data_IF_568250562438
#
_entry.id   IF_568250562438
#
_cell.length_a   1.000
_cell.length_b   1.000
_cell.length_c   1.000
_cell.angle_alpha   90.00
_cell.angle_beta   90.00
_cell.angle_gamma   90.00
#
_symmetry.space_group_name_H-M   'P 1'
#
loop_
_entity.id
_entity.type
_entity.pdbx_description
1 polymer ?
#
# COMPACT_ATOMS: atom_id res chain seq x y z
N UNK A 1 -49.84 16.50 41.64
CA UNK A 1 -49.25 15.36 42.24
C UNK A 1 -47.73 14.77 41.53
N UNK A 2 -46.77 14.93 42.32
CA UNK A 2 -45.36 14.58 42.20
C UNK A 2 -45.09 13.39 41.81
N UNK A 3 -43.92 12.74 40.83
CA UNK A 3 -43.68 12.03 41.07
C UNK A 3 -42.57 11.26 40.37
N UNK A 4 -41.16 11.13 41.46
CA UNK A 4 -40.19 10.51 40.79
C UNK A 4 -39.08 10.11 40.19
N UNK A 5 -38.25 10.80 39.96
CA UNK A 5 -37.02 10.32 38.77
C UNK A 5 -36.73 8.99 38.77
N UNK A 6 -36.39 8.66 37.69
CA UNK A 6 -35.10 7.50 37.40
C UNK A 6 -33.71 8.39 37.26
N UNK A 7 -32.83 8.31 37.77
CA UNK A 7 -31.10 8.93 37.33
C UNK A 7 -31.11 7.65 36.22
N UNK A 8 -30.80 7.51 35.18
CA UNK A 8 -30.16 6.56 34.34
C UNK A 8 -28.61 7.48 34.54
N UNK A 9 -27.93 6.43 35.07
CA UNK A 9 -26.28 6.52 35.07
C UNK A 9 -25.89 6.53 33.85
N UNK A 10 -24.76 8.14 33.70
CA UNK A 10 -24.02 8.04 32.48
C UNK A 10 -22.94 6.55 32.33
N UNK A 11 -23.16 5.54 31.15
CA UNK A 11 -21.88 4.85 31.07
C UNK A 11 -21.35 5.04 30.08
N UNK A 12 -20.59 6.23 30.81
CA UNK A 12 -19.52 6.94 29.63
C UNK A 12 -18.37 5.64 29.47
N UNK A 13 -18.88 4.84 28.94
CA UNK A 13 -17.86 3.73 28.27
C UNK A 13 -16.93 4.83 27.51
N UNK A 14 -16.17 5.23 28.49
CA UNK A 14 -14.62 6.18 27.93
C UNK A 14 -13.79 5.14 27.82
N UNK A 15 -13.98 4.26 26.33
CA UNK A 15 -12.58 3.58 25.50
C UNK A 15 -11.87 4.99 25.39
N UNK A 16 -10.36 4.85 26.67
CA UNK A 16 -9.29 5.94 26.11
C UNK A 16 -8.90 4.94 25.12
N UNK A 17 -9.06 5.43 23.97
CA UNK A 17 -8.21 4.97 23.08
C UNK A 17 -6.79 5.38 22.73
N UNK A 18 -5.62 4.80 23.02
CA UNK A 18 -4.67 4.92 23.41
C UNK A 18 -4.30 5.48 21.95
N UNK A 19 -3.67 6.49 21.81
CA UNK A 19 -3.09 7.65 20.51
C UNK A 19 -2.58 6.48 19.62
N UNK A 20 -3.23 6.09 18.76
CA UNK A 20 -3.26 5.46 17.40
C UNK A 20 -2.22 5.74 16.33
N UNK A 21 -1.42 4.63 16.94
CA UNK A 21 -0.14 4.86 15.67
C UNK A 21 -0.11 5.35 14.32
N UNK A 22 0.05 5.91 13.48
CA UNK A 22 -0.26 6.07 11.99
C UNK A 22 0.12 5.47 11.46
N UNK A 23 2.15 5.18 11.46
CA UNK A 23 2.86 4.10 11.87
C UNK A 23 2.39 2.09 11.90
N UNK A 24 1.54 2.09 12.45
CA UNK A 24 0.82 1.41 13.36
C UNK A 24 2.04 0.23 14.65
N UNK A 25 3.32 1.34 14.42
CA UNK A 25 4.15 0.50 15.36
C UNK A 25 4.49 1.83 16.79
N UNK A 26 4.91 0.55 17.75
CA UNK A 26 4.75 1.08 19.25
C UNK A 26 6.32 1.04 19.93
N UNK A 27 6.64 1.89 20.68
CA UNK A 27 7.84 1.19 22.22
C UNK A 27 7.07 0.30 22.68
N UNK A 28 7.71 -0.11 23.54
CA UNK A 28 7.59 -1.59 24.71
C UNK A 28 6.64 -0.61 25.57
N UNK A 29 6.52 0.40 25.79
CA UNK A 29 5.48 1.12 26.85
C UNK A 29 4.60 1.62 26.07
N UNK A 30 4.10 0.99 24.87
CA UNK A 30 3.17 1.32 24.03
C UNK A 30 2.71 2.78 23.77
N UNK A 31 3.40 3.61 23.66
CA UNK A 31 3.68 4.59 22.70
C UNK A 31 4.27 5.04 21.50
N UNK A 32 2.88 5.50 20.38
CA UNK A 32 3.48 5.26 19.23
C UNK A 32 4.80 5.92 18.82
N UNK A 33 5.21 5.48 17.90
CA UNK A 33 6.96 5.98 17.23
C UNK A 33 6.45 6.56 15.62
N UNK A 34 6.45 7.68 15.61
CA UNK A 34 6.24 8.35 14.57
C UNK A 34 7.30 8.37 13.80
N UNK A 35 8.61 7.93 14.20
CA UNK A 35 9.97 7.96 12.94
C UNK A 35 10.27 6.59 13.00
N UNK A 36 10.04 5.48 12.39
CA UNK A 36 10.24 4.29 13.18
C UNK A 36 11.59 4.40 12.35
N UNK A 37 12.17 4.76 11.51
CA UNK A 37 13.44 4.19 10.67
C UNK A 37 14.37 5.17 12.08
N UNK A 38 14.54 6.46 12.07
CA UNK A 38 15.34 7.11 13.28
C UNK A 38 15.12 6.20 14.53
N UNK A 39 13.76 5.78 15.10
CA UNK A 39 13.56 4.97 16.08
C UNK A 39 14.79 3.74 16.00
N UNK A 40 14.79 2.78 15.21
CA UNK A 40 15.11 1.54 14.95
C UNK A 40 16.61 2.01 14.96
N UNK A 41 17.27 2.92 13.67
CA UNK A 41 18.20 3.46 14.01
C UNK A 41 18.98 3.82 15.33
N UNK A 42 18.34 4.41 16.33
CA UNK A 42 18.78 4.82 17.73
C UNK A 42 18.85 3.34 18.25
N UNK A 43 19.05 1.96 18.18
CA UNK A 43 18.81 0.95 18.53
C UNK A 43 17.29 0.70 18.95
N UNK A 44 16.17 1.06 19.06
CA UNK A 44 14.48 1.11 19.65
C UNK A 44 14.33 -0.49 19.13
N UNK A 45 13.77 -0.88 20.20
CA UNK A 45 13.21 -2.60 19.45
C UNK A 45 11.26 -1.89 19.72
N UNK A 46 10.75 -2.04 18.45
CA UNK A 46 9.57 -2.09 17.67
C UNK A 46 8.30 -3.09 18.33
N UNK A 47 7.50 -3.00 18.63
CA UNK A 47 5.56 -3.63 18.81
C UNK A 47 4.80 -3.18 18.01
N UNK A 48 3.95 -4.62 17.78
CA UNK A 48 2.64 -4.59 17.63
C UNK A 48 2.09 -3.78 18.69
N UNK A 49 0.51 -3.07 18.29
CA UNK A 49 -0.11 -3.19 19.68
C UNK A 49 -1.05 -3.93 20.56
N UNK A 50 -0.58 -5.14 20.27
CA UNK A 50 -0.64 -6.07 21.12
C UNK A 50 0.80 -5.86 21.85
N UNK A 51 1.46 -6.06 21.73
CA UNK A 51 3.14 -6.19 22.11
C UNK A 51 3.95 -7.46 21.67
N UNK A 52 3.58 -7.31 20.50
CA UNK A 52 4.51 -8.42 19.26
C UNK A 52 5.80 -7.33 18.56
N UNK A 53 6.60 -8.17 19.24
CA UNK A 53 7.67 -7.90 18.81
C UNK A 53 8.08 -7.41 16.93
N UNK A 54 8.27 -6.56 16.26
CA UNK A 54 8.56 -6.06 15.09
C UNK A 54 10.16 -6.38 15.03
N UNK A 55 10.74 -7.80 14.23
CA UNK A 55 11.71 -7.75 13.63
C UNK A 55 12.68 -6.28 12.70
N UNK A 56 11.46 -5.89 11.72
CA UNK A 56 11.99 -4.74 10.85
C UNK A 56 10.88 -4.10 10.70
N UNK A 57 10.69 -3.34 11.74
CA UNK A 57 9.94 -1.82 12.40
C UNK A 57 9.41 -1.14 10.57
N UNK A 58 10.50 -0.85 10.21
CA UNK A 58 10.72 0.92 8.68
C UNK A 58 9.54 -0.08 7.91
N UNK A 59 9.90 -1.87 7.63
CA UNK A 59 9.25 -2.43 6.43
C UNK A 59 7.43 -2.86 7.24
N UNK A 60 7.69 -3.20 7.92
CA UNK A 60 6.30 -3.75 8.80
C UNK A 60 4.94 -1.70 8.50
N UNK A 61 5.73 -0.54 8.91
CA UNK A 61 5.36 0.18 9.04
C UNK A 61 5.60 0.75 7.65
N UNK A 62 6.01 0.88 6.74
CA UNK A 62 5.88 1.06 5.22
C UNK A 62 4.54 0.39 4.36
N UNK A 63 4.66 -1.05 5.28
CA UNK A 63 3.20 -1.76 4.45
C UNK A 63 2.44 -1.46 5.32
N UNK A 64 1.97 -0.63 6.31
CA UNK A 64 0.63 -0.32 7.07
C UNK A 64 0.52 0.74 6.17
N UNK A 65 1.62 1.94 5.92
CA UNK A 65 1.18 2.84 5.37
C UNK A 65 0.67 2.61 3.92
N UNK A 66 1.20 1.88 3.66
CA UNK A 66 0.52 1.48 2.05
C UNK A 66 -0.72 0.94 2.26
N UNK A 67 -0.97 -0.04 3.11
CA UNK A 67 -2.33 -0.49 3.43
C UNK A 67 -3.44 0.52 4.07
N UNK A 68 -2.88 1.58 4.59
CA UNK A 68 -4.33 2.63 4.88
C UNK A 68 -4.12 3.80 3.61
N UNK A 69 -3.13 3.67 2.65
CA UNK A 69 -3.51 4.63 1.53
C UNK A 69 -3.73 4.11 0.12
N UNK A 70 -4.39 2.95 0.39
CA UNK A 70 -4.98 2.28 -0.99
C UNK A 70 -6.33 2.82 -0.98
N UNK A 71 -6.55 3.35 -2.53
CA UNK A 71 -7.64 3.86 -3.19
C UNK A 71 -7.47 5.20 -2.59
N UNK A 72 -6.56 5.88 -2.06
CA UNK A 72 -6.63 7.51 -1.61
C UNK A 72 -6.10 7.92 -3.22
N UNK A 73 -6.53 9.20 -2.99
CA UNK A 73 -5.64 10.77 -3.86
C UNK A 73 -4.14 10.44 -3.60
N UNK A 74 -3.59 10.55 -2.65
CA UNK A 74 -1.89 10.26 -2.08
C UNK A 74 -1.58 8.97 -1.58
N UNK A 75 -1.62 7.48 -2.43
CA UNK A 75 -0.92 6.58 -2.01
C UNK A 75 0.16 6.84 -1.66
N UNK A 76 0.69 6.00 -0.69
CA UNK A 76 2.17 5.69 -0.17
C UNK A 76 3.34 5.59 -1.05
N UNK A 77 2.91 3.95 -1.72
CA UNK A 77 3.19 3.35 -2.94
C UNK A 77 2.72 3.05 -3.76
N UNK A 78 2.95 2.75 -5.21
CA UNK A 78 2.31 2.20 -6.51
C UNK A 78 3.06 0.63 -6.67
N UNK A 79 2.53 0.29 -7.42
CA UNK A 79 2.53 -1.04 -7.61
C UNK A 79 2.31 -1.79 -8.84
N UNK A 80 3.16 -2.19 -9.44
CA UNK A 80 3.04 -3.35 -11.04
C UNK A 80 2.59 -4.44 -10.87
N UNK A 81 1.73 -4.58 -11.26
CA UNK A 81 2.05 -6.26 -10.97
C UNK A 81 2.08 -6.83 -12.25
N UNK A 82 3.13 -8.29 -12.11
CA UNK A 82 3.38 -8.86 -13.09
C UNK A 82 3.60 -10.35 -13.05
N UNK A 83 3.87 -11.24 -14.17
CA UNK A 83 4.37 -12.45 -13.45
C UNK A 83 5.86 -12.76 -13.13
N UNK A 84 6.35 -13.58 -12.64
CA UNK A 84 7.73 -14.26 -12.06
C UNK A 84 8.23 -13.71 -13.08
N UNK A 85 7.96 -13.93 -14.04
CA UNK A 85 9.07 -14.31 -15.36
C UNK A 85 9.27 -12.45 -15.87
N UNK A 86 8.32 -11.71 -16.27
CA UNK A 86 8.33 -10.27 -16.15
C UNK A 86 8.99 -9.78 -14.90
N UNK A 87 8.87 -9.99 -13.96
CA UNK A 87 9.78 -9.67 -12.33
C UNK A 87 11.35 -9.66 -12.58
N UNK A 88 11.68 -11.09 -13.57
CA UNK A 88 12.91 -11.54 -13.73
C UNK A 88 13.34 -10.77 -14.65
N UNK A 89 12.82 -10.42 -16.04
CA UNK A 89 13.26 -9.48 -16.74
C UNK A 89 13.42 -7.70 -16.71
N UNK A 90 12.28 -7.17 -15.88
CA UNK A 90 12.46 -5.77 -15.08
C UNK A 90 13.51 -6.13 -14.04
N UNK A 91 13.70 -6.72 -13.46
CA UNK A 91 15.19 -7.01 -12.57
C UNK A 91 16.10 -6.83 -13.20
N UNK A 92 16.13 -7.76 -14.13
CA UNK A 92 17.71 -8.03 -15.46
C UNK A 92 17.53 -6.51 -16.17
N UNK A 93 16.78 -5.73 -16.95
CA UNK A 93 16.41 -4.65 -17.66
C UNK A 93 17.16 -3.16 -16.58
N UNK A 94 16.45 -3.21 -15.61
CA UNK A 94 16.38 -2.54 -14.59
C UNK A 94 15.42 -1.40 -14.43
N UNK A 95 14.48 -1.78 -15.72
CA UNK A 95 13.14 -0.82 -16.32
C UNK A 95 11.78 -1.57 -15.92
N UNK A 96 10.86 -0.93 -16.03
CA UNK A 96 9.58 -1.20 -16.55
C UNK A 96 9.05 -0.74 -17.80
N UNK A 97 9.43 -1.20 -18.78
CA UNK A 97 8.90 -0.99 -20.09
C UNK A 97 7.33 -0.50 -20.32
N UNK A 98 6.42 0.88 -21.08
CA UNK A 98 5.29 1.56 -21.04
C UNK A 98 4.83 0.25 -22.21
N UNK A 99 3.46 0.48 -22.04
CA UNK A 99 2.54 -0.23 -22.35
C UNK A 99 2.73 0.94 -23.62
N UNK A 100 2.29 1.03 -24.95
CA UNK A 100 2.07 1.58 -26.01
C UNK A 100 1.40 0.83 -27.21
N UNK A 101 0.72 -0.02 -26.43
CA UNK A 101 -0.27 -0.92 -27.45
C UNK A 101 -1.52 0.29 -27.87
N UNK A 102 -2.28 -0.08 -28.77
CA UNK A 102 -4.01 0.05 -28.84
C UNK A 102 -4.18 -0.76 -28.42
N UNK A 103 -5.21 -0.78 -27.13
CA UNK A 103 -5.97 -1.69 -26.68
C UNK A 103 -5.48 -2.15 -25.04
N UNK A 104 -4.25 -2.02 -24.71
CA UNK A 104 -3.75 -1.58 -23.52
C UNK A 104 -3.67 -0.55 -22.75
N UNK A 105 -3.80 0.48 -23.41
CA UNK A 105 -3.29 1.88 -23.03
C UNK A 105 -4.92 2.90 -22.48
N UNK A 106 -5.66 2.24 -21.72
CA UNK A 106 -6.77 2.57 -21.70
C UNK A 106 -7.05 4.23 -21.26
N UNK A 107 -5.72 4.67 -20.63
CA UNK A 107 -5.23 6.28 -19.97
C UNK A 107 -4.13 6.82 -20.96
N UNK A 108 -3.91 5.87 -21.93
CA UNK A 108 -2.56 6.70 -23.25
C UNK A 108 -1.38 5.73 -22.68
N UNK A 109 -0.68 5.95 -23.39
CA UNK A 109 0.58 4.96 -23.06
C UNK A 109 1.38 5.76 -21.90
N UNK A 110 2.15 4.29 -21.13
CA UNK A 110 2.80 4.38 -20.12
C UNK A 110 2.54 3.46 -19.01
N UNK A 111 3.52 3.14 -18.15
CA UNK A 111 3.21 2.33 -17.06
C UNK A 111 2.20 2.75 -16.29
N UNK A 112 1.51 1.28 -16.23
CA UNK A 112 0.55 1.12 -15.28
C UNK A 112 0.67 0.55 -13.46
N UNK A 113 0.01 1.20 -13.15
CA UNK A 113 0.62 0.88 -11.98
C UNK A 113 -0.81 1.03 -10.79
N UNK A 114 -1.31 0.26 -9.80
CA UNK A 114 -2.00 0.27 -8.82
C UNK A 114 -1.70 0.81 -7.70
N UNK A 115 -2.44 1.62 -6.41
CA UNK A 115 -2.14 1.64 -4.78
C UNK A 115 -2.56 0.27 -4.12
N UNK A 116 -2.88 -0.45 -4.73
CA UNK A 116 -3.46 -1.85 -3.75
C UNK A 116 -2.58 -2.75 -3.68
N UNK A 117 -2.10 -2.75 -2.60
CA UNK A 117 -0.93 -3.28 -1.82
C UNK A 117 -0.97 -4.90 -2.05
N UNK A 118 0.37 -5.83 -1.53
CA UNK A 118 0.37 -6.99 -2.46
C UNK A 118 -0.50 -8.03 -1.42
N UNK A 119 -0.97 -7.32 0.08
CA UNK A 119 -1.44 -8.03 0.80
C UNK A 119 -3.10 -8.35 0.35
N UNK A 120 -3.61 -7.60 -0.78
CA UNK A 120 -4.96 -7.77 -0.83
C UNK A 120 -4.58 -9.23 -2.10
N UNK A 121 -6.20 -9.95 -2.04
CA UNK A 121 -6.30 -11.25 -2.93
C UNK A 121 -6.05 -10.84 -4.40
N UNK A 122 -5.37 -12.02 -4.78
CA UNK A 122 -4.52 -11.80 -5.98
C UNK A 122 -6.04 -11.45 -7.03
N UNK A 123 -7.31 -11.68 -6.88
CA UNK A 123 -8.84 -12.14 -7.45
C UNK A 123 -8.50 -10.61 -7.11
N UNK A 124 -8.79 -9.70 -6.12
CA UNK A 124 -8.66 -8.54 -5.83
C UNK A 124 -7.74 -7.53 -6.53
N UNK A 125 -6.36 -8.12 -6.72
CA UNK A 125 -5.57 -7.02 -7.29
C UNK A 125 -5.80 -7.16 -8.76
N UNK A 126 -6.24 -8.40 -9.79
CA UNK A 126 -6.34 -8.70 -10.66
C UNK A 126 -7.44 -8.18 -11.45
N UNK A 127 -8.79 -8.21 -10.77
CA UNK A 127 -9.77 -7.62 -10.87
C UNK A 127 -9.80 -6.02 -11.05
N UNK A 128 -8.95 -5.54 -10.04
CA UNK A 128 -8.55 -3.88 -10.28
C UNK A 128 -7.74 -3.74 -11.07
N UNK A 129 -6.78 -4.41 -11.56
CA UNK A 129 -5.95 -3.71 -12.83
C UNK A 129 -6.82 -4.33 -13.79
N UNK A 130 -7.45 -5.53 -14.04
CA UNK A 130 -7.79 -5.67 -15.26
C UNK A 130 -9.01 -6.05 -15.76
N UNK A 131 -9.86 -5.76 -15.10
CA UNK A 131 -11.50 -5.83 -14.55
C UNK A 131 -12.27 -7.22 -14.36
N UNK A 132 -12.07 -7.90 -15.37
CA UNK A 132 -12.38 -9.42 -15.42
C UNK A 132 -11.23 -10.42 -15.32
N UNK A 133 -11.12 -11.05 -14.65
CA UNK A 133 -10.00 -12.43 -14.48
C UNK A 133 -10.27 -13.07 -13.71
N UNK A 134 -9.70 -14.73 -14.32
CA UNK A 134 -9.78 -16.00 -13.66
C UNK A 134 -9.16 -16.28 -12.50
N UNK A 135 -9.00 -17.15 -11.55
CA UNK A 135 -8.56 -17.66 -11.04
C UNK A 135 -6.78 -18.13 -10.81
N UNK A 136 -6.76 -18.61 -12.30
CA UNK A 136 -5.90 -18.83 -13.01
C UNK A 136 -4.87 -17.92 -13.05
N UNK A 137 -4.87 -16.72 -13.42
CA UNK A 137 -4.00 -15.97 -14.25
C UNK A 137 -2.78 -15.46 -13.16
N UNK A 138 -2.00 -15.51 -13.97
CA UNK A 138 -0.06 -15.61 -13.03
C UNK A 138 0.37 -13.80 -13.30
N UNK A 139 -0.47 -12.99 -13.91
CA UNK A 139 0.16 -11.92 -13.76
C UNK A 139 -0.13 -10.90 -12.22
N UNK A 140 0.15 -11.66 -11.38
CA UNK A 140 0.13 -11.26 -10.01
C UNK A 140 0.94 -11.81 -8.93
N UNK A 141 1.94 -12.83 -9.95
CA UNK A 141 2.67 -13.67 -8.85
C UNK A 141 3.87 -13.16 -8.67
N UNK A 142 4.25 -12.05 -9.17
CA UNK A 142 5.07 -10.99 -8.67
C UNK A 142 4.57 -9.21 -8.85
N UNK A 143 5.47 -8.54 -8.07
CA UNK A 143 4.99 -7.38 -8.22
C UNK A 143 6.19 -6.13 -8.07
N UNK A 144 6.66 -5.09 -8.78
CA UNK A 144 7.72 -3.72 -8.48
C UNK A 144 6.56 -2.95 -7.25
N UNK A 145 7.29 -2.64 -6.54
CA UNK A 145 6.82 -1.87 -5.47
C UNK A 145 7.33 -0.34 -5.59
N UNK A 146 7.07 0.66 -5.83
CA UNK A 146 7.48 2.41 -6.48
C UNK A 146 6.94 3.14 -5.36
N UNK A 147 7.73 4.11 -4.48
CA UNK A 147 7.45 5.18 -3.81
C UNK A 147 6.46 5.99 -4.67
N UNK A 148 5.41 6.60 -3.90
CA UNK A 148 4.99 7.59 -5.17
C UNK A 148 5.34 9.51 -5.02
N UNK A 149 6.36 9.06 -4.00
CA UNK A 149 7.06 10.58 -4.45
C UNK A 149 8.49 10.42 -5.25
N UNK A 150 8.54 9.77 -5.64
CA UNK A 150 9.21 9.12 -6.65
C UNK A 150 8.75 9.51 -8.06
N UNK A 151 7.55 9.54 -7.65
CA UNK A 151 6.77 9.53 -9.72
C UNK A 151 5.98 10.65 -9.96
N UNK A 152 5.11 10.84 -10.91
CA UNK A 152 4.42 11.37 -11.49
C UNK A 152 3.49 10.70 -11.59
N UNK A 153 1.90 9.83 -11.34
CA UNK A 153 1.21 9.23 -11.68
C UNK A 153 -0.45 9.68 -12.00
N UNK A 154 -0.80 9.92 -13.09
CA UNK A 154 -2.42 10.47 -13.43
C UNK A 154 -3.14 9.37 -12.97
N UNK A 155 -4.61 9.63 -12.09
CA UNK A 155 -5.38 8.56 -11.37
C UNK A 155 -6.51 8.26 -12.78
N UNK A 156 -6.43 7.26 -12.94
CA UNK A 156 -7.44 7.01 -14.03
C UNK A 156 -8.70 6.41 -13.06
N UNK A 157 -8.92 6.69 -11.89
CA UNK A 157 -10.27 6.20 -11.57
C UNK A 157 -11.35 7.13 -11.78
N UNK A 158 -10.92 8.43 -12.26
CA UNK A 158 -12.56 9.13 -12.77
C UNK A 158 -13.05 8.58 -14.16
N UNK A 159 -12.09 7.59 -15.12
CA UNK A 159 -12.10 7.66 -16.19
C UNK A 159 -12.56 6.10 -16.55
N UNK A 160 -11.75 4.95 -15.15
CA UNK A 160 -11.95 3.41 -15.53
C UNK A 160 -12.83 2.99 -14.25
N UNK A 161 -13.13 3.94 -13.26
CA UNK A 161 -14.04 3.57 -11.75
C UNK A 161 -13.22 2.83 -11.04
N UNK A 162 -11.98 2.56 -11.19
CA UNK A 162 -10.84 1.98 -10.43
C UNK A 162 -9.60 2.36 -10.11
N UNK A 163 -8.90 1.92 -9.03
CA UNK A 163 -7.48 2.10 -8.76
C UNK A 163 -6.43 1.63 -9.47
N UNK A 164 -6.31 2.62 -10.77
CA UNK A 164 -5.71 2.56 -11.78
C UNK A 164 -4.99 3.97 -12.21
N UNK A 165 -3.52 3.82 -11.34
CA UNK A 165 -2.51 5.12 -12.55
C UNK A 165 -2.06 4.43 -13.49
N UNK A 166 -1.29 5.81 -14.27
CA UNK A 166 -0.72 5.95 -15.30
C UNK A 166 0.73 6.85 -14.97
N UNK A 167 2.24 6.10 -15.04
CA UNK A 167 3.47 7.05 -15.05
C UNK A 167 3.51 6.98 -16.49
N UNK A 168 4.04 8.47 -16.59
CA UNK A 168 4.39 8.44 -17.89
C UNK A 168 5.03 7.66 -18.53
N UNK A 169 5.71 7.25 -19.78
CA UNK A 169 6.84 6.91 -20.10
C UNK A 169 7.18 5.27 -19.55
N UNK A 170 8.62 5.06 -19.52
CA UNK A 170 9.29 3.71 -18.87
C UNK A 170 9.58 4.38 -17.56
N UNK A 171 9.39 3.51 -16.68
CA UNK A 171 10.02 3.08 -15.03
C UNK A 171 11.43 3.13 -14.55
N UNK A 172 12.58 3.62 -14.60
CA UNK A 172 13.76 3.07 -14.42
C UNK A 172 13.97 2.96 -12.67
N UNK A 173 13.94 1.54 -12.12
CA UNK A 173 14.20 1.25 -10.94
C UNK A 173 15.10 1.80 -10.11
N UNK A 174 16.58 2.53 -10.63
CA UNK A 174 16.84 2.87 -9.88
C UNK A 174 16.91 3.94 -9.72
N UNK A 175 16.14 5.01 -10.33
CA UNK A 175 16.07 6.46 -10.23
C UNK A 175 15.05 6.37 -9.21
N UNK A 176 13.88 5.85 -9.86
CA UNK A 176 12.78 5.66 -8.45
C UNK A 176 12.90 5.01 -7.15
N UNK A 177 13.86 3.98 -7.21
CA UNK A 177 14.55 3.52 -6.01
C UNK A 177 13.09 2.09 -6.22
N UNK A 178 12.65 1.83 -7.14
CA UNK A 178 11.67 0.78 -7.10
C UNK A 178 12.30 -0.63 -7.29
N UNK A 179 11.69 -1.48 -6.31
CA UNK A 179 11.96 -2.74 -5.55
C UNK A 179 11.19 -4.05 -6.22
N UNK A 180 11.88 -4.79 -7.06
CA UNK A 180 10.79 -5.92 -7.64
C UNK A 180 10.71 -7.18 -6.14
N UNK A 181 9.58 -7.76 -6.25
CA UNK A 181 9.08 -8.56 -5.51
C UNK A 181 8.64 -9.69 -5.86
N UNK A 182 8.79 -10.67 -5.37
CA UNK A 182 8.27 -12.13 -5.61
C UNK A 182 7.00 -12.55 -4.49
N UNK A 183 5.83 -13.01 -4.70
CA UNK A 183 4.46 -13.26 -4.05
C UNK A 183 4.65 -14.51 -3.01
#
# INVERSE_FOLDING_TARGET
MPYRGYGGRSGGGGYRGGPYSSTGVYTSSGRPVSNVAAYEAAGGKCFTSSGGTIRNASSYSNAVMSYRSQGSSNPHHYYHYTTSEGAAAIQSSGRINPSTGPGDCALGEGTYVTSKAPNCSKVNVLSNNYGQTGPGDNRADAYVKIPAERVEAMSGKSVLGRDVYVIQGAVDLKETGAVVRTK
#
